data_IF_280752496760
#
_entry.id   IF_280752496760
#
_cell.length_a   1.000
_cell.length_b   1.000
_cell.length_c   1.000
_cell.angle_alpha   90.00
_cell.angle_beta   90.00
_cell.angle_gamma   90.00
#
_symmetry.space_group_name_H-M   'P 1'
#
loop_
_entity.id
_entity.type
_entity.pdbx_description
1 polymer ?
#
# COMPACT_ATOMS: atom_id res chain seq x y z
N UNK A 1 46.60 3.27 -3.02
CA UNK A 1 46.17 3.01 -4.35
C UNK A 1 44.72 2.33 -3.72
N UNK A 2 44.25 3.03 -2.71
CA UNK A 2 43.10 2.52 -2.34
C UNK A 2 41.99 1.91 -3.30
N UNK A 3 41.29 0.36 -3.58
CA UNK A 3 40.75 -0.08 -4.20
C UNK A 3 39.80 -0.41 -4.02
N UNK A 4 39.00 0.09 -2.61
CA UNK A 4 37.92 -0.48 -2.13
C UNK A 4 36.44 0.35 -2.52
N UNK A 5 36.83 1.58 -2.39
CA UNK A 5 35.87 2.62 -2.81
C UNK A 5 34.66 2.29 -4.01
N UNK A 6 34.83 1.21 -5.59
CA UNK A 6 34.45 1.16 -6.36
C UNK A 6 33.77 -0.15 -6.11
N UNK A 7 33.22 -0.49 -5.53
CA UNK A 7 32.27 -2.05 -5.20
C UNK A 7 31.12 -1.38 -4.70
N UNK A 8 31.16 -0.70 -3.84
CA UNK A 8 29.91 -0.58 -2.98
C UNK A 8 28.99 0.53 -3.78
N UNK A 9 29.97 1.41 -4.97
CA UNK A 9 28.26 2.48 -5.82
C UNK A 9 28.00 1.85 -6.70
N UNK A 10 28.71 0.40 -7.47
CA UNK A 10 27.86 0.08 -8.68
C UNK A 10 26.39 -0.68 -8.14
N UNK A 11 26.80 -1.40 -6.56
CA UNK A 11 25.85 -2.30 -7.02
C UNK A 11 24.35 -1.07 -6.34
N UNK A 12 24.68 -0.24 -5.42
CA UNK A 12 23.70 0.48 -4.56
C UNK A 12 23.51 1.17 -6.17
N UNK A 13 23.63 1.56 -7.14
CA UNK A 13 23.30 2.22 -8.41
C UNK A 13 22.31 1.38 -9.03
N UNK A 14 23.07 0.10 -9.20
CA UNK A 14 21.93 -1.04 -10.17
C UNK A 14 21.11 -1.59 -9.27
N UNK A 15 20.95 -1.23 -8.03
CA UNK A 15 19.95 -1.70 -6.70
C UNK A 15 18.55 -0.59 -7.06
N UNK A 16 19.40 1.04 -7.46
CA UNK A 16 18.60 2.05 -7.28
C UNK A 16 17.76 1.62 -8.53
N UNK A 17 18.61 1.21 -9.81
CA UNK A 17 17.67 1.36 -11.14
C UNK A 17 16.75 0.41 -11.23
N UNK A 18 16.93 -1.13 -10.85
CA UNK A 18 16.07 -1.88 -10.55
C UNK A 18 14.42 -1.68 -10.04
N UNK A 19 15.11 -0.85 -8.91
CA UNK A 19 13.63 -0.21 -7.50
C UNK A 19 13.19 1.10 -8.23
N UNK A 20 13.34 1.56 -9.54
CA UNK A 20 12.89 2.55 -10.13
C UNK A 20 12.22 1.92 -11.28
N UNK A 21 12.50 1.00 -11.80
CA UNK A 21 11.67 0.44 -12.78
C UNK A 21 10.87 -0.45 -12.78
N UNK A 22 10.65 -1.14 -11.14
CA UNK A 22 9.83 -2.24 -10.78
C UNK A 22 8.89 -0.87 -10.19
N UNK A 23 8.95 0.50 -9.48
CA UNK A 23 8.27 1.47 -9.12
C UNK A 23 7.15 1.89 -10.26
N UNK A 24 8.15 2.07 -11.66
CA UNK A 24 7.20 2.60 -12.74
C UNK A 24 6.45 1.37 -13.44
N UNK A 25 6.61 0.18 -13.04
CA UNK A 25 6.16 -0.80 -13.65
C UNK A 25 4.63 -1.26 -12.66
N UNK A 26 5.05 -1.01 -11.35
CA UNK A 26 3.95 -1.36 -10.71
C UNK A 26 3.48 0.36 -9.84
N UNK A 27 3.59 0.95 -10.60
CA UNK A 27 3.54 2.84 -10.21
C UNK A 27 1.78 2.56 -9.42
N UNK A 28 0.99 2.33 -10.28
CA UNK A 28 -0.63 2.49 -10.07
C UNK A 28 -1.08 1.25 -8.98
N UNK A 29 -0.51 0.19 -9.07
CA UNK A 29 -0.54 -0.61 -7.45
C UNK A 29 0.31 -0.22 -6.41
N UNK A 30 1.39 0.93 -6.45
CA UNK A 30 1.77 1.18 -5.01
C UNK A 30 0.83 2.43 -4.97
N UNK A 31 0.46 3.01 -5.72
CA UNK A 31 -0.69 4.28 -5.59
C UNK A 31 -2.06 3.85 -4.88
N UNK A 32 -2.93 2.72 -5.84
CA UNK A 32 -3.74 1.80 -5.09
C UNK A 32 -3.83 1.43 -3.47
N UNK A 33 -2.66 0.45 -3.33
CA UNK A 33 -2.06 0.19 -2.05
C UNK A 33 -2.25 1.17 -1.12
N UNK A 34 -1.47 2.22 -1.56
CA UNK A 34 -1.02 3.76 -0.43
C UNK A 34 -2.36 4.28 0.21
N UNK A 35 -2.99 4.74 -1.40
CA UNK A 35 -4.52 5.08 -1.10
C UNK A 35 -5.47 4.29 -0.01
N UNK A 36 -5.33 2.85 -0.09
CA UNK A 36 -6.26 2.13 0.55
C UNK A 36 -5.89 2.05 2.42
N UNK A 37 -4.22 2.37 2.47
CA UNK A 37 -3.82 2.29 4.01
C UNK A 37 -4.33 3.65 4.25
N UNK A 38 -4.17 4.87 3.68
CA UNK A 38 -4.79 6.11 3.77
C UNK A 38 -5.76 6.34 4.51
N UNK A 39 -7.01 5.59 4.03
CA UNK A 39 -8.40 4.75 3.90
C UNK A 39 -8.21 4.80 5.05
N UNK A 40 -7.92 3.29 5.57
CA UNK A 40 -8.01 2.53 6.55
C UNK A 40 -7.42 3.58 7.89
N UNK A 41 -6.33 3.93 7.40
CA UNK A 41 -5.62 5.20 8.48
C UNK A 41 -6.54 6.39 9.34
N UNK A 42 -7.19 6.79 8.16
CA UNK A 42 -8.51 7.98 8.41
C UNK A 42 -9.30 7.18 8.97
N UNK A 43 -10.09 6.12 8.66
CA UNK A 43 -11.29 5.29 9.45
C UNK A 43 -10.91 5.14 10.80
N UNK A 44 -9.12 4.51 11.04
CA UNK A 44 -9.03 4.06 12.71
C UNK A 44 -9.10 6.00 13.56
N UNK A 45 -8.06 6.54 12.94
CA UNK A 45 -8.43 8.09 13.48
C UNK A 45 -9.58 8.48 13.77
N UNK A 46 -10.78 8.61 12.95
CA UNK A 46 -11.91 9.41 13.52
C UNK A 46 -12.75 8.40 14.23
N UNK A 47 -12.69 6.97 14.17
CA UNK A 47 -12.80 5.96 14.99
C UNK A 47 -12.24 6.17 16.43
N UNK A 48 -10.87 6.40 16.82
CA UNK A 48 -10.08 6.69 18.33
C UNK A 48 -10.69 8.05 18.69
N UNK A 49 -10.46 9.08 17.42
CA UNK A 49 -10.71 10.24 17.67
C UNK A 49 -12.21 10.07 18.58
N UNK A 50 -13.31 9.82 18.15
CA UNK A 50 -14.54 9.83 18.26
C UNK A 50 -15.03 9.25 20.09
N UNK A 51 -13.64 8.29 20.82
CA UNK A 51 -14.00 8.31 22.03
C UNK A 51 -14.60 7.45 21.99
N UNK A 52 -15.58 7.19 23.73
CA UNK A 52 -16.68 5.84 23.47
C UNK A 52 -18.03 6.76 23.10
N UNK A 53 -18.60 5.18 22.32
CA UNK A 53 -20.18 5.20 21.49
C UNK A 53 -21.30 5.69 22.93
N UNK A 54 -21.52 7.13 22.65
CA UNK A 54 -22.59 7.74 23.23
C UNK A 54 -23.59 7.59 21.81
N UNK A 55 -24.94 8.51 22.18
CA UNK A 55 -26.28 8.70 21.27
C UNK A 55 -25.06 9.96 20.14
N UNK A 56 -24.71 10.97 20.63
CA UNK A 56 -23.68 12.26 20.00
C UNK A 56 -22.81 11.61 18.98
N UNK A 57 -21.76 10.61 19.55
CA UNK A 57 -20.75 9.63 18.90
C UNK A 57 -20.85 8.65 17.76
N UNK A 58 -22.15 7.79 18.20
CA UNK A 58 -22.62 7.03 17.13
C UNK A 58 -22.52 7.30 15.56
N UNK A 59 -22.86 8.53 15.26
CA UNK A 59 -22.75 8.78 13.40
C UNK A 59 -21.21 8.99 13.29
N UNK A 60 -19.70 8.99 14.36
CA UNK A 60 -18.79 9.24 14.02
C UNK A 60 -18.48 7.46 13.75
N UNK A 61 -18.78 6.37 14.47
CA UNK A 61 -18.27 5.00 14.66
C UNK A 61 -18.84 4.89 13.10
N UNK A 62 -20.25 5.13 12.72
CA UNK A 62 -20.53 4.23 11.74
C UNK A 62 -19.91 4.74 10.36
N UNK A 63 -19.73 6.52 10.36
CA UNK A 63 -18.85 6.68 9.58
C UNK A 63 -17.53 5.97 9.44
N UNK A 64 -16.73 6.16 10.68
CA UNK A 64 -15.35 5.31 10.75
C UNK A 64 -15.58 4.04 10.00
N UNK A 65 -16.12 2.90 10.55
CA UNK A 65 -16.89 1.80 10.46
C UNK A 65 -16.65 1.50 8.73
N UNK A 66 -17.39 2.33 7.55
CA UNK A 66 -17.75 2.57 6.49
C UNK A 66 -16.73 2.79 5.93
N UNK A 67 -15.81 3.61 6.28
CA UNK A 67 -14.60 3.94 5.64
C UNK A 67 -13.42 2.94 5.30
N UNK A 68 -13.31 2.28 7.39
CA UNK A 68 -12.43 0.92 6.91
C UNK A 68 -13.01 -0.33 6.52
N UNK A 69 -14.82 -0.09 6.03
CA UNK A 69 -15.07 -1.62 5.76
C UNK A 69 -14.67 -1.48 3.98
N UNK A 70 -14.78 0.16 3.76
CA UNK A 70 -14.53 0.54 2.44
C UNK A 70 -12.65 0.27 2.01
N UNK A 71 -12.07 0.67 3.16
CA UNK A 71 -11.04 0.28 2.66
C UNK A 71 -10.24 -1.44 2.55
N UNK A 72 -11.48 -2.27 3.60
CA UNK A 72 -10.60 -3.82 3.45
C UNK A 72 -11.27 -4.21 1.95
N UNK A 73 -12.35 -3.82 1.39
CA UNK A 73 -12.83 -4.53 -0.07
C UNK A 73 -12.02 -3.93 -1.30
N UNK A 74 -11.38 -2.70 -0.85
CA UNK A 74 -10.09 -2.49 -1.87
C UNK A 74 -8.98 -2.71 -1.76
N UNK A 75 -8.85 -3.58 -0.40
CA UNK A 75 -7.82 -4.50 0.11
C UNK A 75 -7.81 -5.94 -0.56
N UNK A 76 -9.37 -6.39 -0.62
CA UNK A 76 -9.08 -7.83 -1.48
C UNK A 76 -9.10 -7.31 -2.30
N UNK A 77 -9.82 -6.52 -3.28
CA UNK A 77 -9.44 -5.88 -4.94
C UNK A 77 -8.26 -6.31 -5.22
N UNK A 78 -7.34 -5.55 -4.29
CA UNK A 78 -5.98 -5.28 -4.54
C UNK A 78 -4.75 -6.60 -4.53
N UNK A 79 -5.81 -7.48 -3.54
CA UNK A 79 -5.01 -8.48 -3.31
C UNK A 79 -5.59 -9.91 -4.79
N UNK A 80 -6.55 -9.80 -4.94
CA UNK A 80 -7.08 -10.57 -6.20
C UNK A 80 -6.31 -9.87 -7.76
N UNK A 81 -6.60 -8.62 -7.78
CA UNK A 81 -5.42 -8.26 -8.78
C UNK A 81 -3.97 -8.54 -8.56
N UNK A 82 -3.57 -8.86 -7.93
CA UNK A 82 -2.16 -9.13 -7.33
C UNK A 82 -1.94 -10.93 -7.62
N UNK A 83 -2.71 -11.11 -7.09
CA UNK A 83 -3.09 -12.67 -7.75
C UNK A 83 -2.88 -13.69 -8.86
N UNK A 84 -3.96 -12.37 -9.33
CA UNK A 84 -3.92 -12.26 -11.28
C UNK A 84 -2.89 -12.54 -12.13
N UNK A 85 -2.11 -11.00 -11.67
CA UNK A 85 -0.79 -10.65 -12.64
C UNK A 85 0.51 -11.54 -12.07
N UNK A 86 0.47 -11.89 -10.86
CA UNK A 86 1.29 -13.13 -10.36
C UNK A 86 1.18 -14.54 -11.43
N UNK A 87 -0.29 -14.80 -11.52
CA UNK A 87 0.06 -16.00 -12.61
C UNK A 87 0.22 -16.24 -14.04
N UNK A 88 -0.34 -14.66 -14.31
CA UNK A 88 -0.01 -13.95 -15.73
C UNK A 88 1.30 -13.95 -15.85
N UNK A 89 2.23 -13.94 -15.14
CA UNK A 89 3.30 -13.50 -14.83
C UNK A 89 4.18 -14.69 -15.06
N UNK A 90 4.04 -16.08 -14.48
CA UNK A 90 4.06 -17.34 -14.48
C UNK A 90 3.89 -17.76 -15.94
N UNK A 91 2.59 -17.60 -15.83
CA UNK A 91 2.36 -18.71 -17.13
C UNK A 91 2.67 -17.58 -18.87
N UNK A 92 3.11 -16.56 -18.50
CA UNK A 92 3.89 -15.64 -19.44
C UNK A 92 5.14 -16.69 -19.79
N UNK A 93 5.44 -16.98 -19.38
CA UNK A 93 6.87 -17.81 -19.64
C UNK A 93 6.79 -19.15 -19.93
#
# INVERSE_FOLDING_TARGET
>A
MSVDDAEWGTEQSRERSRLRILLDQYQALVYTFGATVVLATIGAVIDVAAGPMTDSTKLAHQISGLIGATAVVLGMCLLLIIALWSILVVTSR
#
